data_IF_318371102439
#
_entry.id   IF_318371102439
#
_cell.length_a   1.000
_cell.length_b   1.000
_cell.length_c   1.000
_cell.angle_alpha   90.00
_cell.angle_beta   90.00
_cell.angle_gamma   90.00
#
_symmetry.space_group_name_H-M   'P 1'
#
loop_
_entity.id
_entity.type
_entity.pdbx_description
1 polymer ?
#
# COMPACT_ATOMS: atom_id res chain seq x y z
N UNK A 1 -67.53 4.37 12.71
CA UNK A 1 -65.97 4.38 11.57
C UNK A 1 -64.77 5.65 12.06
N UNK A 2 -63.85 5.33 12.14
CA UNK A 2 -62.81 6.06 12.62
C UNK A 2 -62.35 6.02 11.35
N UNK A 3 -62.17 7.36 10.74
CA UNK A 3 -61.16 7.83 9.74
C UNK A 3 -60.14 8.43 10.13
N UNK A 4 -58.91 7.16 10.20
CA UNK A 4 -57.79 7.59 10.25
C UNK A 4 -56.70 8.86 9.33
N UNK A 5 -57.21 9.50 9.84
CA UNK A 5 -56.22 10.42 8.89
C UNK A 5 -55.16 9.87 8.57
N UNK A 6 -54.77 10.00 7.22
CA UNK A 6 -53.39 9.25 6.93
C UNK A 6 -52.45 10.46 6.65
N UNK A 7 -51.75 10.94 7.22
CA UNK A 7 -50.48 12.32 7.28
C UNK A 7 -49.84 11.39 6.51
N UNK A 8 -49.89 12.13 5.08
CA UNK A 8 -48.74 12.06 4.03
C UNK A 8 -47.68 12.75 4.23
N UNK A 9 -46.64 12.37 4.13
CA UNK A 9 -45.06 13.65 3.48
C UNK A 9 -44.99 14.41 2.92
N UNK A 10 -44.33 15.40 3.37
CA UNK A 10 -44.23 16.49 2.47
C UNK A 10 -42.69 16.27 1.58
N UNK A 11 -43.12 16.88 0.46
CA UNK A 11 -42.67 17.11 -0.08
C UNK A 11 -40.79 17.63 -0.29
N UNK A 12 -40.79 18.93 1.05
CA UNK A 12 -39.99 19.51 1.92
C UNK A 12 -39.20 18.62 2.42
N UNK A 13 -40.07 17.69 3.14
CA UNK A 13 -39.39 16.86 4.55
C UNK A 13 -38.25 15.83 3.72
N UNK A 14 -38.74 14.92 2.70
CA UNK A 14 -38.22 14.51 1.81
C UNK A 14 -37.02 15.10 1.14
N UNK A 15 -37.32 16.19 0.32
CA UNK A 15 -36.24 16.97 -0.57
C UNK A 15 -35.18 17.13 1.09
N UNK A 16 -35.21 17.44 2.36
CA UNK A 16 -33.88 18.24 3.17
C UNK A 16 -33.25 16.69 3.49
N UNK A 17 -34.31 15.58 3.72
CA UNK A 17 -33.90 14.27 3.78
C UNK A 17 -32.61 13.77 2.51
N UNK A 18 -32.86 14.01 1.52
CA UNK A 18 -31.95 13.52 0.32
C UNK A 18 -30.92 14.26 0.41
N UNK A 19 -31.34 15.50 0.60
CA UNK A 19 -30.15 16.62 0.95
C UNK A 19 -28.80 16.15 1.55
N UNK A 20 -29.44 16.11 3.01
CA UNK A 20 -28.35 15.80 4.12
C UNK A 20 -27.83 14.44 3.95
N UNK A 21 -28.46 13.26 3.28
CA UNK A 21 -27.53 12.05 3.07
C UNK A 21 -26.56 12.47 1.76
N UNK A 22 -27.01 13.00 0.71
CA UNK A 22 -25.96 13.48 -0.41
C UNK A 22 -24.89 14.03 -0.22
N UNK A 23 -24.47 14.71 1.32
CA UNK A 23 -23.62 15.37 1.99
C UNK A 23 -22.84 14.80 2.62
N UNK A 24 -23.49 14.00 3.54
CA UNK A 24 -22.70 13.00 4.58
C UNK A 24 -22.12 11.84 3.71
N UNK A 25 -22.77 11.49 2.70
CA UNK A 25 -21.91 10.36 1.48
C UNK A 25 -21.05 10.58 1.26
N UNK A 26 -20.84 11.99 0.42
CA UNK A 26 -19.84 12.75 0.05
C UNK A 26 -18.58 12.71 1.02
N UNK A 27 -18.78 12.90 1.94
CA UNK A 27 -18.02 13.33 3.27
C UNK A 27 -17.30 11.75 3.57
N UNK A 28 -17.94 11.14 3.81
CA UNK A 28 -17.95 9.48 3.71
C UNK A 28 -16.64 9.02 3.15
N UNK A 29 -17.24 8.70 1.40
CA UNK A 29 -16.89 8.38 0.75
C UNK A 29 -15.31 8.88 0.60
N UNK A 30 -14.87 10.53 1.07
CA UNK A 30 -13.94 10.59 0.56
C UNK A 30 -12.61 10.40 1.60
N UNK A 31 -13.31 9.93 3.23
CA UNK A 31 -12.86 9.90 4.34
C UNK A 31 -12.22 8.25 3.67
N UNK A 32 -13.31 7.69 3.54
CA UNK A 32 -12.93 5.88 2.86
C UNK A 32 -11.71 6.07 1.97
N UNK A 33 -11.74 6.14 1.07
CA UNK A 33 -11.06 6.00 -0.17
C UNK A 33 -9.34 6.69 0.87
N UNK A 34 -9.38 7.85 1.52
CA UNK A 34 -8.13 7.97 2.02
C UNK A 34 -7.72 6.58 3.50
N UNK A 35 -8.75 6.35 3.91
CA UNK A 35 -8.00 5.37 4.79
C UNK A 35 -7.88 3.99 4.40
N UNK A 36 -8.51 3.65 2.85
CA UNK A 36 -8.10 3.12 2.65
C UNK A 36 -6.46 2.99 1.42
N UNK A 37 -6.21 4.14 1.16
CA UNK A 37 -5.04 4.39 0.13
C UNK A 37 -3.71 4.03 1.44
N UNK A 38 -4.01 4.91 2.47
CA UNK A 38 -3.08 4.32 4.10
C UNK A 38 -2.92 2.68 4.39
N UNK A 39 -3.89 1.76 4.25
CA UNK A 39 -4.31 0.77 4.81
C UNK A 39 -3.24 0.33 3.54
N UNK A 40 -3.75 -0.05 2.16
CA UNK A 40 -2.79 -0.17 1.23
C UNK A 40 -1.06 -0.22 1.75
N UNK A 41 -1.17 1.17 1.81
CA UNK A 41 0.40 1.65 2.22
C UNK A 41 0.71 0.65 3.18
N UNK A 42 0.33 0.59 4.54
CA UNK A 42 0.91 -0.09 5.60
C UNK A 42 1.14 -1.54 4.88
N UNK A 43 0.14 -2.92 4.21
CA UNK A 43 0.38 -3.78 3.38
C UNK A 43 1.26 -4.10 2.97
N UNK A 44 2.06 -2.71 2.03
CA UNK A 44 3.24 -2.56 1.20
C UNK A 44 4.23 -2.63 1.99
N UNK A 45 4.17 -1.60 3.20
CA UNK A 45 4.94 -1.82 3.82
C UNK A 45 5.42 -2.78 4.78
N UNK A 46 4.20 -3.87 5.00
CA UNK A 46 4.30 -5.00 5.96
C UNK A 46 5.38 -5.78 5.49
N UNK A 47 4.47 -6.18 3.45
CA UNK A 47 5.19 -7.25 2.79
C UNK A 47 6.63 -6.49 2.90
N UNK A 48 7.33 -5.57 1.81
CA UNK A 48 8.40 -5.63 1.77
C UNK A 48 9.56 -5.62 3.05
N UNK A 49 9.24 -5.10 4.38
CA UNK A 49 10.05 -5.64 5.45
C UNK A 49 9.76 -6.84 6.00
N UNK A 50 8.90 -7.70 5.68
CA UNK A 50 9.19 -9.35 6.00
C UNK A 50 9.66 -10.07 5.15
N UNK A 51 10.30 -9.73 3.61
CA UNK A 51 11.28 -10.02 2.73
C UNK A 51 12.52 -9.77 3.07
N UNK A 52 12.86 -9.08 3.78
CA UNK A 52 14.37 -8.98 4.67
C UNK A 52 14.96 -9.92 4.87
N UNK A 53 14.13 -10.91 6.08
CA UNK A 53 14.22 -11.64 6.99
C UNK A 53 14.43 -12.88 6.19
N UNK A 54 13.44 -12.87 4.85
CA UNK A 54 13.55 -13.87 3.91
C UNK A 54 14.91 -14.03 2.91
N UNK A 55 15.69 -12.98 2.60
CA UNK A 55 16.40 -12.59 1.93
C UNK A 55 17.95 -13.08 2.90
N UNK A 56 17.72 -12.41 4.27
CA UNK A 56 19.05 -13.04 5.07
C UNK A 56 19.31 -14.53 5.37
N UNK A 57 17.78 -15.08 4.87
CA UNK A 57 17.47 -16.63 5.04
C UNK A 57 18.54 -17.33 4.12
N UNK A 58 18.08 -16.67 2.39
CA UNK A 58 19.14 -16.84 1.37
C UNK A 58 20.23 -16.71 1.90
N UNK A 59 20.62 -15.83 2.21
CA UNK A 59 22.17 -15.54 2.59
C UNK A 59 23.19 -16.46 3.30
N UNK A 60 22.16 -16.79 4.06
CA UNK A 60 22.84 -17.98 5.46
C UNK A 60 22.72 -19.02 4.35
N UNK A 61 22.40 -19.34 3.38
CA UNK A 61 22.22 -20.48 2.68
C UNK A 61 23.06 -20.44 1.78
N UNK A 62 23.34 -19.51 0.70
CA UNK A 62 24.14 -19.16 -0.15
C UNK A 62 25.35 -18.59 -0.44
N UNK A 63 25.77 -17.63 0.85
CA UNK A 63 26.48 -16.96 1.21
C UNK A 63 26.47 -15.69 0.31
N UNK A 64 25.87 -15.38 -0.49
CA UNK A 64 25.58 -14.29 -1.07
C UNK A 64 24.16 -13.91 -1.30
N UNK A 65 23.65 -12.55 -2.38
CA UNK A 65 22.25 -12.13 -2.38
C UNK A 65 22.01 -12.77 -4.28
N UNK A 66 23.07 -13.18 -4.48
CA UNK A 66 22.48 -13.61 -6.05
C UNK A 66 21.05 -14.83 -6.38
N UNK A 67 20.34 -14.21 -6.86
CA UNK A 67 19.28 -15.28 -6.89
C UNK A 67 17.83 -15.08 -5.70
N UNK A 68 18.26 -13.96 -4.01
CA UNK A 68 17.20 -13.41 -3.55
C UNK A 68 15.58 -13.19 -4.21
N UNK A 69 15.88 -12.35 -5.12
CA UNK A 69 14.51 -12.19 -6.06
C UNK A 69 13.84 -13.61 -6.72
N UNK A 70 14.26 -14.29 -6.71
CA UNK A 70 13.56 -15.86 -7.44
C UNK A 70 13.11 -16.69 -6.06
N UNK A 71 13.97 -16.50 -4.89
CA UNK A 71 13.09 -17.46 -3.91
C UNK A 71 11.97 -16.90 -4.13
N UNK A 72 11.37 -17.99 -3.60
CA UNK A 72 9.65 -17.85 -3.22
C UNK A 72 8.89 -17.11 -2.57
N UNK A 73 9.34 -17.27 -1.31
CA UNK A 73 9.02 -16.42 -0.33
C UNK A 73 9.25 -14.76 -0.44
N UNK A 74 10.66 -14.32 -0.97
CA UNK A 74 10.68 -13.02 -1.17
C UNK A 74 10.25 -12.92 -2.47
N UNK A 75 10.13 -13.28 -3.69
CA UNK A 75 8.95 -13.07 -4.60
C UNK A 75 7.71 -13.13 -4.29
N UNK A 76 7.49 -13.73 -3.67
CA UNK A 76 5.55 -13.57 -2.90
C UNK A 76 5.41 -12.40 -2.19
N UNK A 77 6.73 -11.98 -1.53
CA UNK A 77 6.58 -10.86 -0.87
C UNK A 77 6.39 -9.61 -1.77
N UNK A 78 7.25 -9.53 -2.49
CA UNK A 78 7.27 -8.37 -3.74
C UNK A 78 6.04 -8.38 -4.36
N UNK A 79 5.58 -9.71 -5.12
CA UNK A 79 4.84 -9.40 -5.76
C UNK A 79 2.73 -9.48 -4.96
N UNK A 80 3.36 -9.41 -4.00
CA UNK A 80 1.72 -8.59 -2.98
C UNK A 80 1.92 -7.37 -2.70
N UNK A 81 3.41 -7.04 -2.49
CA UNK A 81 3.15 -5.69 -2.49
C UNK A 81 3.12 -4.61 -3.57
N UNK A 82 3.08 -5.23 -4.78
CA UNK A 82 2.85 -4.66 -6.28
C UNK A 82 4.35 -4.21 -6.46
N UNK A 83 5.63 -5.10 -5.91
CA UNK A 83 6.88 -3.90 -5.89
C UNK A 83 7.30 -4.53 -7.34
N UNK A 84 8.75 -4.72 -7.33
CA UNK A 84 10.04 -4.77 -7.89
C UNK A 84 10.88 -5.19 -7.28
N UNK A 85 11.74 -6.37 -7.04
CA UNK A 85 13.42 -6.49 -6.61
C UNK A 85 14.28 -6.73 -7.98
N UNK A 86 15.22 -6.31 -7.14
CA UNK A 86 16.73 -6.12 -7.85
C UNK A 86 17.72 -7.10 -7.30
N UNK A 87 18.73 -8.16 -7.33
CA UNK A 87 19.89 -8.57 -6.87
C UNK A 87 20.79 -8.62 -7.11
N UNK A 88 22.19 -8.51 -7.02
CA UNK A 88 23.18 -8.94 -7.48
C UNK A 88 24.02 -9.90 -6.25
N UNK A 89 25.11 -10.25 -6.54
CA UNK A 89 25.79 -11.01 -5.45
C UNK A 89 26.13 -10.64 -4.37
N UNK A 90 26.36 -9.45 -4.10
CA UNK A 90 26.53 -8.27 -2.92
C UNK A 90 25.60 -7.43 -2.54
N UNK A 91 24.47 -7.35 -3.01
CA UNK A 91 23.57 -6.70 -2.58
C UNK A 91 22.08 -7.38 -3.06
N UNK A 92 21.05 -7.03 -2.62
CA UNK A 92 19.62 -6.70 -2.96
C UNK A 92 18.98 -5.19 -2.46
N UNK A 93 17.87 -5.17 -3.58
CA UNK A 93 16.95 -3.95 -3.11
C UNK A 93 15.24 -4.34 -3.69
N UNK A 94 13.96 -4.12 -2.64
CA UNK A 94 13.00 -4.32 -3.44
C UNK A 94 11.96 -2.70 -2.43
N UNK A 95 11.40 -2.43 -3.78
CA UNK A 95 10.39 -1.39 -3.74
C UNK A 95 9.38 -1.58 -4.53
N UNK A 96 8.10 -0.48 -3.84
CA UNK A 96 7.62 -0.31 -4.48
C UNK A 96 6.59 0.93 -4.22
N UNK A 97 5.60 1.30 -5.35
CA UNK A 97 4.92 2.47 -4.98
C UNK A 97 4.03 2.39 -3.93
N UNK A 98 3.47 3.70 -3.35
CA UNK A 98 2.82 4.18 -2.62
C UNK A 98 1.69 4.63 -2.88
N UNK A 99 0.42 4.15 -2.05
CA UNK A 99 -0.89 4.80 -2.75
C UNK A 99 -1.47 5.58 -2.43
N UNK A 100 -1.19 5.78 -1.27
CA UNK A 100 -1.29 7.16 -0.84
C UNK A 100 -0.83 9.05 -0.83
N UNK A 101 0.23 8.29 -1.66
CA UNK A 101 1.26 9.21 -2.03
C UNK A 101 2.29 9.54 -3.60
N UNK A 102 1.39 9.81 -4.48
CA UNK A 102 1.48 9.19 -5.90
C UNK A 102 2.79 9.59 -6.61
N UNK A 103 3.75 9.89 -5.24
CA UNK A 103 5.20 9.80 -5.95
C UNK A 103 6.48 9.68 -5.12
N UNK A 104 5.78 8.74 -4.11
CA UNK A 104 6.41 8.07 -2.99
C UNK A 104 6.11 6.34 -3.60
N UNK A 105 8.06 6.32 -2.63
CA UNK A 105 7.91 4.84 -3.16
C UNK A 105 8.81 4.07 -1.48
N UNK A 106 8.16 3.28 -1.43
CA UNK A 106 9.18 2.22 -0.06
C UNK A 106 9.84 1.45 -0.42
N UNK A 107 11.64 1.60 -0.01
CA UNK A 107 12.32 0.93 -0.15
C UNK A 107 12.71 0.09 0.62
N UNK A 108 13.45 -0.90 0.51
CA UNK A 108 13.97 -1.97 1.66
C UNK A 108 15.23 -2.39 0.83
N UNK A 109 16.42 -2.90 1.75
CA UNK A 109 17.59 -3.44 0.97
C UNK A 109 18.59 -3.91 2.16
N UNK A 110 19.55 -4.84 1.67
CA UNK A 110 20.35 -5.25 2.06
C UNK A 110 21.21 -5.09 3.10
N UNK A 111 21.34 -3.39 3.37
CA UNK A 111 22.06 -2.64 4.54
C UNK A 111 21.36 -2.60 5.08
N UNK A 112 19.81 -3.08 5.33
CA UNK A 112 19.36 -2.71 6.56
C UNK A 112 17.90 -1.55 6.38
N UNK A 113 18.51 -0.73 5.05
CA UNK A 113 17.31 0.66 5.14
C UNK A 113 16.01 0.01 4.86
N UNK A 114 15.17 0.80 5.09
CA UNK A 114 13.41 0.91 4.82
C UNK A 114 13.10 2.16 4.92
N UNK A 115 12.87 2.92 3.61
CA UNK A 115 12.42 3.90 3.65
C UNK A 115 11.29 4.31 2.61
N UNK A 116 10.75 5.39 3.39
CA UNK A 116 10.03 6.44 1.86
C UNK A 116 11.02 7.34 1.46
N UNK A 117 10.65 6.89 0.21
CA UNK A 117 11.73 8.27 -0.76
C UNK A 117 10.47 8.84 -1.71
N UNK A 118 10.72 9.97 -1.99
CA UNK A 118 10.31 10.48 -3.62
C UNK A 118 11.34 10.83 -4.69
N UNK A 119 12.68 10.11 -4.46
CA UNK A 119 13.57 10.01 -5.58
C UNK A 119 13.56 8.64 -6.15
N UNK A 120 13.31 9.11 -7.70
CA UNK A 120 13.15 7.83 -8.05
C UNK A 120 14.16 6.79 -8.35
N UNK A 121 13.82 5.53 -8.03
CA UNK A 121 14.67 4.58 -7.74
C UNK A 121 15.23 4.31 -9.21
N UNK A 122 16.18 3.62 -9.91
CA UNK A 122 16.65 2.90 -11.06
C UNK A 122 15.79 1.40 -11.01
N UNK A 123 15.60 1.15 -12.26
CA UNK A 123 14.92 -0.39 -12.53
C UNK A 123 15.56 -1.17 -12.03
N UNK A 124 16.72 -1.18 -12.11
CA UNK A 124 18.26 -2.16 -11.64
C UNK A 124 18.86 -1.43 -10.12
N UNK A 125 18.16 -1.16 -9.68
CA UNK A 125 18.81 -0.77 -8.62
C UNK A 125 19.15 -1.42 -7.34
N UNK A 126 19.92 -2.39 -6.84
CA UNK A 126 20.17 -3.06 -5.72
C UNK A 126 20.65 -2.65 -4.64
N UNK A 127 20.40 -1.23 -4.23
CA UNK A 127 20.42 -0.14 -3.09
C UNK A 127 19.60 0.66 -3.19
N UNK A 128 18.93 1.06 -2.03
CA UNK A 128 17.56 2.30 -1.82
C UNK A 128 18.69 3.33 -1.82
N UNK A 129 18.00 4.84 -2.43
CA UNK A 129 18.52 5.74 -2.46
C UNK A 129 18.51 6.21 -1.19
N UNK A 130 19.81 6.97 -1.10
CA UNK A 130 19.95 8.70 0.18
C UNK A 130 19.05 9.35 -0.02
N UNK A 131 17.91 9.08 2.04
CA UNK A 131 17.07 9.99 1.98
C UNK A 131 17.60 11.56 1.97
#
# INVERSE_FOLDING_TARGET
MKNRLKRGFTLIELLVVIAIIGILASVVLASLNSARDKGEDAAIKSNLNNIRAQAELVYDTDGDYDGVCLDTNVAQGVTAAGGTCNDSVGAWAAFASLSSATSSSYCVDSTGKAITTTTSIGALATACPAS
#
